data_IF_987424383118
#
_entry.id   IF_987424383118
#
_cell.length_a   1.000
_cell.length_b   1.000
_cell.length_c   1.000
_cell.angle_alpha   90.00
_cell.angle_beta   90.00
_cell.angle_gamma   90.00
#
_symmetry.space_group_name_H-M   'P 1'
#
loop_
_entity.id
_entity.type
_entity.pdbx_description
1 polymer ?
#
# COMPACT_ATOMS: atom_id res chain seq x y z
N UNK A 1 -24.03 -82.57 -34.64
CA UNK A 1 -23.79 -81.06 -34.81
C UNK A 1 -24.55 -80.57 -33.51
N UNK A 2 -23.78 -79.36 -33.27
CA UNK A 2 -24.10 -78.15 -32.29
C UNK A 2 -24.67 -77.33 -32.26
N UNK A 3 -26.09 -76.99 -31.72
CA UNK A 3 -26.72 -76.04 -31.96
C UNK A 3 -26.20 -74.59 -30.54
N UNK A 4 -25.70 -73.66 -31.23
CA UNK A 4 -24.93 -72.47 -29.73
C UNK A 4 -26.29 -71.86 -29.50
N UNK A 5 -26.33 -71.69 -27.91
CA UNK A 5 -27.49 -70.49 -27.21
C UNK A 5 -26.32 -69.81 -26.99
N UNK A 6 -27.31 -68.64 -28.43
CA UNK A 6 -26.79 -66.98 -28.33
C UNK A 6 -28.20 -66.30 -28.12
N UNK A 7 -27.96 -65.71 -27.11
CA UNK A 7 -28.88 -64.48 -27.14
C UNK A 7 -29.25 -64.12 -25.33
N UNK A 8 -28.79 -64.29 -24.51
CA UNK A 8 -29.16 -63.77 -23.12
C UNK A 8 -28.40 -63.62 -22.38
N UNK A 9 -26.75 -63.72 -22.98
CA UNK A 9 -25.38 -62.80 -22.01
C UNK A 9 -25.08 -62.23 -22.39
N UNK A 10 -25.06 -60.94 -23.49
CA UNK A 10 -25.15 -59.85 -24.11
C UNK A 10 -25.84 -58.86 -22.94
N UNK A 11 -27.04 -58.91 -22.99
CA UNK A 11 -27.80 -57.54 -22.30
C UNK A 11 -27.54 -57.43 -20.52
N UNK A 12 -27.51 -58.70 -20.27
CA UNK A 12 -26.67 -58.13 -18.68
C UNK A 12 -25.37 -57.58 -18.78
N UNK A 13 -24.10 -57.79 -19.66
CA UNK A 13 -23.64 -56.80 -19.71
C UNK A 13 -23.38 -55.38 -20.01
N UNK A 14 -24.51 -55.30 -20.60
CA UNK A 14 -24.88 -53.66 -20.94
C UNK A 14 -25.57 -53.23 -20.02
N UNK A 15 -26.34 -53.51 -18.72
CA UNK A 15 -26.69 -53.10 -17.97
C UNK A 15 -25.82 -52.95 -16.59
N UNK A 16 -25.29 -53.59 -16.50
CA UNK A 16 -24.30 -53.72 -15.56
C UNK A 16 -23.04 -52.46 -16.32
N UNK A 17 -22.83 -52.85 -17.34
CA UNK A 17 -21.75 -51.87 -17.82
C UNK A 17 -22.32 -50.19 -17.48
N UNK A 18 -23.84 -49.88 -17.38
CA UNK A 18 -24.57 -48.55 -17.63
C UNK A 18 -24.48 -48.26 -16.23
N UNK A 19 -24.38 -49.04 -15.74
CA UNK A 19 -25.02 -49.35 -13.89
C UNK A 19 -23.48 -48.53 -13.85
N UNK A 20 -22.14 -49.43 -13.44
CA UNK A 20 -21.02 -49.11 -13.54
C UNK A 20 -20.80 -47.38 -13.89
N UNK A 21 -21.48 -47.32 -15.11
CA UNK A 21 -20.87 -45.57 -16.16
C UNK A 21 -21.68 -44.57 -14.78
N UNK A 22 -22.87 -44.92 -14.23
CA UNK A 22 -23.67 -43.81 -13.61
C UNK A 22 -23.25 -44.07 -12.11
N UNK A 23 -22.60 -44.88 -11.96
CA UNK A 23 -22.01 -45.41 -10.64
C UNK A 23 -20.26 -44.33 -10.48
N UNK A 24 -19.73 -45.06 -11.49
CA UNK A 24 -18.32 -43.85 -12.09
C UNK A 24 -18.57 -42.46 -12.05
N UNK A 25 -19.58 -42.03 -12.76
CA UNK A 25 -20.54 -40.91 -13.22
C UNK A 25 -20.32 -39.73 -11.78
N UNK A 26 -21.20 -40.62 -10.97
CA UNK A 26 -21.59 -40.37 -9.51
C UNK A 26 -20.23 -39.91 -8.38
N UNK A 27 -19.38 -40.82 -8.53
CA UNK A 27 -18.13 -40.89 -7.53
C UNK A 27 -17.24 -39.42 -8.42
N UNK A 28 -17.23 -39.38 -9.72
CA UNK A 28 -16.43 -37.92 -10.54
C UNK A 28 -17.11 -36.53 -9.71
N UNK A 29 -18.62 -36.59 -9.87
CA UNK A 29 -19.02 -35.64 -9.28
C UNK A 29 -19.01 -35.09 -7.52
N UNK A 30 -18.99 -36.21 -7.31
CA UNK A 30 -18.91 -36.49 -5.53
C UNK A 30 -17.37 -35.83 -5.18
N UNK A 31 -16.75 -36.75 -6.12
CA UNK A 31 -15.01 -36.14 -5.48
C UNK A 31 -14.77 -34.66 -5.95
N UNK A 32 -15.30 -34.47 -7.11
CA UNK A 32 -15.35 -33.26 -7.23
C UNK A 32 -15.79 -31.63 -6.36
N UNK A 33 -17.00 -32.31 -6.27
CA UNK A 33 -17.75 -31.40 -5.11
C UNK A 33 -16.88 -31.35 -4.03
N UNK A 34 -16.24 -32.41 -3.33
CA UNK A 34 -15.41 -32.40 -2.16
C UNK A 34 -14.76 -31.89 -1.91
N UNK A 35 -13.74 -31.71 -3.64
CA UNK A 35 -12.50 -31.21 -3.41
C UNK A 35 -12.78 -29.45 -3.87
N UNK A 36 -13.76 -29.09 -4.71
CA UNK A 36 -14.18 -27.81 -4.09
C UNK A 36 -14.40 -26.99 -3.44
N UNK A 37 -14.99 -27.81 -2.37
CA UNK A 37 -15.52 -27.58 -1.34
C UNK A 37 -14.08 -27.62 0.22
N UNK A 38 -13.41 -28.58 0.00
CA UNK A 38 -12.10 -28.71 0.83
C UNK A 38 -11.41 -27.47 0.22
N UNK A 39 -11.07 -26.42 -1.12
CA UNK A 39 -10.77 -25.74 -1.60
C UNK A 39 -11.24 -24.45 -0.96
N UNK A 40 -12.32 -24.42 -0.98
CA UNK A 40 -13.27 -23.47 -0.43
C UNK A 40 -13.02 -23.17 1.23
N UNK A 41 -13.34 -24.19 1.76
CA UNK A 41 -13.24 -24.46 3.27
C UNK A 41 -11.69 -23.64 3.78
N UNK A 42 -10.48 -24.35 3.01
CA UNK A 42 -9.10 -23.57 3.54
C UNK A 42 -9.05 -22.38 3.14
N UNK A 43 -9.20 -21.64 2.04
CA UNK A 43 -9.52 -20.28 1.80
C UNK A 43 -10.27 -19.73 3.05
N UNK A 44 -11.15 -20.09 2.98
CA UNK A 44 -12.14 -19.10 4.19
C UNK A 44 -11.31 -18.67 5.49
N UNK A 45 -10.36 -20.38 5.81
CA UNK A 45 -10.06 -20.16 7.31
C UNK A 45 -8.18 -19.81 7.13
N UNK A 46 -8.00 -19.65 6.16
CA UNK A 46 -6.48 -18.70 5.57
C UNK A 46 -6.83 -17.33 6.03
N UNK A 47 -8.13 -17.02 5.16
CA UNK A 47 -8.60 -15.68 5.42
C UNK A 47 -8.53 -14.79 6.52
N UNK A 48 -9.38 -15.94 7.30
CA UNK A 48 -9.50 -15.56 9.26
C UNK A 48 -8.24 -15.58 10.03
N UNK A 49 -7.15 -16.43 9.30
CA UNK A 49 -6.24 -16.76 10.24
C UNK A 49 -5.28 -15.53 9.94
N UNK A 50 -5.26 -15.15 8.77
CA UNK A 50 -4.33 -13.83 8.10
C UNK A 50 -4.97 -12.53 9.14
N UNK A 51 -6.43 -12.30 8.44
CA UNK A 51 -6.79 -10.93 9.33
C UNK A 51 -6.22 -11.46 10.88
N UNK A 52 -6.84 -12.06 11.44
CA UNK A 52 -6.51 -12.22 12.97
C UNK A 52 -4.86 -11.94 13.71
N UNK A 53 -4.24 -12.82 13.04
CA UNK A 53 -2.72 -12.60 12.54
C UNK A 53 -2.38 -11.01 12.88
N UNK A 54 -2.90 -10.20 11.81
CA UNK A 54 -2.62 -9.28 11.36
C UNK A 54 -3.19 -8.10 12.48
N UNK A 55 -4.40 -8.22 12.80
CA UNK A 55 -4.79 -7.74 13.87
C UNK A 55 -3.81 -7.63 15.32
N UNK A 56 -3.60 -9.10 15.86
CA UNK A 56 -2.63 -8.67 16.66
C UNK A 56 -1.45 -8.23 16.35
N UNK A 57 -0.87 -8.07 15.14
CA UNK A 57 0.78 -7.67 14.97
C UNK A 57 0.34 -5.78 15.18
N UNK A 58 -0.77 -5.56 14.18
CA UNK A 58 -0.90 -4.14 14.70
C UNK A 58 -1.56 -3.50 16.44
N UNK A 59 -2.17 -4.65 16.88
CA UNK A 59 -2.46 -4.31 18.27
C UNK A 59 -1.14 -4.14 19.24
N UNK A 60 -0.35 -5.41 19.10
CA UNK A 60 0.79 -5.80 20.02
C UNK A 60 2.04 -4.33 19.51
N UNK A 61 1.81 -4.49 17.99
CA UNK A 61 3.05 -3.11 17.73
C UNK A 61 2.58 -1.38 18.18
N UNK A 62 1.22 -1.45 18.07
CA UNK A 62 1.10 -0.06 18.83
C UNK A 62 1.01 -0.17 20.63
N UNK A 63 1.04 -0.94 21.17
CA UNK A 63 0.77 -1.20 22.51
C UNK A 63 2.13 -0.71 22.91
N UNK A 64 3.24 -1.59 22.42
CA UNK A 64 4.88 -1.40 22.27
C UNK A 64 5.36 -0.35 22.36
N UNK A 65 4.67 0.56 21.30
CA UNK A 65 5.64 2.09 20.57
C UNK A 65 4.75 3.25 21.86
N UNK A 66 3.01 2.74 22.67
CA UNK A 66 2.60 3.75 23.47
C UNK A 66 3.85 3.11 25.01
N UNK A 67 4.13 2.14 25.22
CA UNK A 67 4.79 1.55 26.24
C UNK A 67 6.60 2.45 26.31
N UNK A 68 6.59 2.87 25.17
CA UNK A 68 8.32 3.24 24.75
C UNK A 68 8.98 1.81 24.83
N UNK A 69 8.60 1.06 24.51
CA UNK A 69 9.42 -0.27 24.06
C UNK A 69 10.17 -0.82 22.96
N UNK A 70 10.00 0.54 22.13
CA UNK A 70 10.02 1.16 20.73
C UNK A 70 10.91 2.60 20.76
N UNK A 71 12.35 2.41 20.61
CA UNK A 71 13.07 3.86 20.75
C UNK A 71 13.05 4.64 19.79
N UNK A 72 11.48 4.76 19.08
CA UNK A 72 11.68 6.34 17.96
C UNK A 72 12.71 5.71 16.84
N UNK A 73 13.24 4.71 16.55
CA UNK A 73 13.89 4.90 14.76
C UNK A 73 13.31 4.28 14.03
N UNK A 74 12.64 4.96 13.08
CA UNK A 74 12.33 4.19 11.26
C UNK A 74 13.28 3.13 11.18
N UNK A 75 12.21 2.11 11.30
CA UNK A 75 13.13 0.60 10.71
C UNK A 75 13.26 -0.36 12.04
N UNK A 76 12.96 -0.14 13.08
CA UNK A 76 12.42 -1.51 14.06
C UNK A 76 11.75 -2.16 14.02
N UNK A 77 12.30 -3.49 13.76
CA UNK A 77 12.06 -4.68 13.45
C UNK A 77 11.23 -5.60 14.99
N UNK A 78 9.94 -5.03 14.82
CA UNK A 78 9.68 -6.52 15.75
C UNK A 78 8.86 -7.63 15.67
N UNK A 79 9.67 -8.80 16.20
CA UNK A 79 9.50 -10.47 15.54
C UNK A 79 8.53 -11.27 16.80
N UNK A 80 7.17 -11.15 16.77
CA UNK A 80 6.46 -12.35 17.55
C UNK A 80 5.90 -13.33 17.00
N UNK A 81 5.70 -14.16 17.72
CA UNK A 81 4.54 -15.65 17.60
C UNK A 81 3.30 -15.41 17.97
N UNK A 82 2.27 -15.63 17.30
CA UNK A 82 0.59 -15.40 17.43
C UNK A 82 0.31 -17.09 17.06
N UNK A 83 -0.10 -18.02 18.39
CA UNK A 83 -0.54 -19.33 17.81
C UNK A 83 0.85 -20.15 16.59
N UNK A 84 0.16 -20.19 15.52
CA UNK A 84 1.27 -21.14 14.45
C UNK A 84 1.64 -19.82 13.61
N UNK A 85 1.77 -18.90 13.45
CA UNK A 85 2.27 -17.51 12.89
C UNK A 85 3.08 -16.83 13.04
N UNK A 86 4.32 -16.65 12.81
CA UNK A 86 5.13 -16.11 12.86
C UNK A 86 5.14 -14.64 12.10
N UNK A 87 5.44 -13.50 13.29
CA UNK A 87 5.11 -12.31 12.94
C UNK A 87 6.27 -11.46 12.77
N UNK A 88 6.99 -10.60 11.26
CA UNK A 88 7.80 -9.58 11.43
C UNK A 88 7.29 -8.02 10.89
N UNK A 89 7.29 -7.09 11.98
CA UNK A 89 6.63 -5.91 11.60
C UNK A 89 7.80 -4.67 11.32
N UNK A 90 7.70 -4.42 10.62
CA UNK A 90 8.27 -3.13 10.33
C UNK A 90 7.75 -2.13 10.31
N UNK A 91 7.65 -0.56 10.50
CA UNK A 91 7.37 0.44 10.96
C UNK A 91 7.60 1.79 10.50
N UNK A 92 7.28 2.99 10.04
CA UNK A 92 7.79 4.01 9.44
C UNK A 92 6.87 5.24 9.91
N UNK A 93 7.25 6.31 9.67
CA UNK A 93 6.59 7.20 10.63
C UNK A 93 5.68 7.89 9.06
N UNK A 94 4.83 8.26 8.98
CA UNK A 94 4.15 9.02 7.96
C UNK A 94 4.63 10.17 7.77
N UNK A 95 4.93 11.09 9.04
CA UNK A 95 5.91 12.39 8.49
C UNK A 95 6.94 12.39 7.72
N UNK A 96 7.57 11.35 7.39
CA UNK A 96 8.81 11.25 6.66
C UNK A 96 8.58 11.31 5.47
N UNK A 97 6.98 11.52 4.99
CA UNK A 97 6.50 11.39 3.09
C UNK A 97 5.87 12.36 3.17
N UNK A 98 5.92 12.87 1.56
CA UNK A 98 5.33 14.03 1.60
C UNK A 98 3.60 13.97 1.22
N UNK A 99 3.19 14.69 2.18
CA UNK A 99 1.30 14.93 1.73
C UNK A 99 0.33 15.18 0.89
N UNK A 100 0.26 14.24 -0.10
CA UNK A 100 -0.37 14.88 -0.95
C UNK A 100 -1.75 15.78 -1.38
N UNK A 101 -2.26 16.12 0.37
CA UNK A 101 -3.04 17.28 0.12
C UNK A 101 -2.92 18.56 0.76
N UNK A 102 -1.18 18.17 1.16
CA UNK A 102 -0.82 19.72 2.15
C UNK A 102 0.48 20.12 1.67
N UNK A 103 0.94 19.11 0.76
CA UNK A 103 2.37 19.58 0.31
C UNK A 103 2.32 21.01 -0.51
N UNK A 104 3.55 21.82 -0.83
CA UNK A 104 3.06 23.07 -1.34
C UNK A 104 3.64 22.48 -3.22
N UNK A 105 3.04 23.15 -4.45
CA UNK A 105 4.03 23.43 -5.12
C UNK A 105 5.43 22.81 -5.21
N UNK A 106 6.35 23.81 -4.64
CA UNK A 106 7.78 23.83 -4.54
C UNK A 106 7.93 21.90 -4.32
N UNK A 107 7.13 21.55 -3.27
CA UNK A 107 7.87 20.58 -2.33
C UNK A 107 7.55 19.14 -3.43
N UNK A 108 6.12 19.30 -4.18
CA UNK A 108 6.03 18.36 -5.07
C UNK A 108 6.50 18.35 -6.15
N UNK A 109 7.52 19.51 -7.24
CA UNK A 109 8.57 19.87 -7.92
C UNK A 109 9.34 19.43 -7.32
N UNK A 110 9.78 19.49 -5.93
CA UNK A 110 11.34 19.35 -5.72
C UNK A 110 11.18 17.41 -5.53
N UNK A 111 10.46 16.86 -5.11
CA UNK A 111 10.58 15.74 -5.32
C UNK A 111 9.90 15.05 -6.71
N UNK A 112 9.78 15.20 -7.74
CA UNK A 112 9.80 14.92 -8.54
C UNK A 112 10.81 15.15 -9.86
N UNK A 113 11.38 16.39 -9.39
CA UNK A 113 13.21 16.63 -10.08
C UNK A 113 14.06 15.50 -9.14
N UNK A 114 13.89 15.41 -7.92
CA UNK A 114 14.68 14.27 -6.97
C UNK A 114 14.87 12.69 -8.13
N UNK A 115 13.87 12.36 -9.00
CA UNK A 115 13.91 11.49 -9.33
C UNK A 115 14.79 11.35 -10.42
N UNK A 116 15.22 12.22 -11.35
CA UNK A 116 16.03 13.03 -12.30
C UNK A 116 15.09 13.32 -13.38
N UNK A 117 13.56 14.31 -13.04
CA UNK A 117 13.34 14.56 -13.82
C UNK A 117 13.09 16.10 -14.39
N UNK A 118 13.51 16.83 -15.50
CA UNK A 118 14.06 18.15 -15.39
C UNK A 118 13.11 19.44 -14.31
N UNK A 119 13.69 20.31 -13.73
CA UNK A 119 12.67 20.94 -13.51
C UNK A 119 10.96 21.79 -13.81
N UNK A 120 11.74 22.17 -14.79
CA UNK A 120 10.37 22.38 -16.02
C UNK A 120 9.18 21.51 -15.91
N UNK A 121 9.67 20.34 -16.10
CA UNK A 121 8.47 18.73 -16.19
C UNK A 121 8.03 18.93 -15.15
N UNK A 122 8.78 18.67 -13.74
CA UNK A 122 8.57 18.34 -12.44
C UNK A 122 7.51 20.06 -11.99
N UNK A 123 7.77 20.85 -12.18
CA UNK A 123 6.84 21.87 -12.15
C UNK A 123 5.26 21.62 -13.07
N UNK A 124 5.56 21.26 -13.81
CA UNK A 124 4.66 21.07 -14.84
C UNK A 124 3.38 20.26 -13.82
N UNK A 125 4.35 19.19 -13.55
CA UNK A 125 3.79 17.39 -13.13
C UNK A 125 2.72 18.16 -11.37
N UNK A 126 3.52 18.28 -11.00
CA UNK A 126 3.60 19.35 -9.71
C UNK A 126 2.24 20.11 -9.47
N UNK A 127 2.37 20.73 -10.64
CA UNK A 127 0.92 21.45 -11.11
C UNK A 127 -0.50 21.06 -11.38
N UNK A 128 -0.30 19.53 -12.25
CA UNK A 128 -1.42 18.73 -11.89
C UNK A 128 -1.95 17.99 -10.87
N UNK A 129 -0.80 17.77 -10.08
CA UNK A 129 -1.26 17.15 -8.71
C UNK A 129 -2.29 18.09 -7.54
N UNK A 130 -1.36 19.62 -7.88
CA UNK A 130 -2.31 20.63 -7.15
C UNK A 130 -3.51 20.74 -7.31
N UNK A 131 -3.82 21.00 -8.96
CA UNK A 131 -5.08 21.04 -9.78
C UNK A 131 -6.04 19.85 -9.37
N UNK A 132 -5.57 18.46 -9.30
CA UNK A 132 -6.66 17.69 -9.07
C UNK A 132 -7.40 17.83 -7.69
N UNK A 133 -6.67 18.08 -6.57
CA UNK A 133 -6.68 18.68 -5.44
C UNK A 133 -7.81 19.69 -4.84
N UNK A 134 -7.22 20.62 -5.46
CA UNK A 134 -7.83 21.78 -5.40
C UNK A 134 -9.03 22.53 -5.48
N UNK A 135 -10.28 22.67 -4.37
CA UNK A 135 -11.40 22.81 -4.79
C UNK A 135 -11.05 24.53 -5.21
N UNK A 136 -12.35 23.78 -6.27
CA UNK A 136 -12.98 25.11 -7.63
C UNK A 136 -14.59 25.16 -6.82
N UNK A 137 -14.50 27.01 -6.97
CA UNK A 137 -15.98 27.20 -7.29
C UNK A 137 -16.52 26.61 -8.42
N UNK A 138 -17.92 26.07 -8.63
CA UNK A 138 -18.27 25.82 -10.10
C UNK A 138 -18.53 27.03 -10.74
N UNK A 139 -17.69 26.63 -12.27
CA UNK A 139 -18.01 27.92 -13.14
C UNK A 139 -16.37 28.77 -12.73
N UNK A 140 -15.78 28.93 -12.06
CA UNK A 140 -14.98 29.66 -12.00
C UNK A 140 -13.69 29.59 -12.62
N UNK A 141 -12.58 30.56 -13.05
CA UNK A 141 -12.06 30.14 -14.80
C UNK A 141 -11.06 29.57 -14.20
N UNK A 142 -10.64 28.95 -13.22
CA UNK A 142 -9.40 28.07 -12.39
C UNK A 142 -10.25 26.30 -12.76
N UNK A 143 -11.68 26.43 -12.39
CA UNK A 143 -12.48 25.33 -12.72
C UNK A 143 -12.83 24.69 -13.87
N UNK A 144 -12.80 26.01 -15.31
CA UNK A 144 -12.79 25.49 -16.52
C UNK A 144 -11.15 25.20 -17.17
N UNK A 145 -10.21 25.72 -16.39
CA UNK A 145 -8.69 25.44 -17.14
C UNK A 145 -8.49 24.18 -16.71
N UNK A 146 -8.13 23.51 -15.57
CA UNK A 146 -8.13 22.25 -15.30
C UNK A 146 -8.99 21.64 -16.04
N UNK A 147 -10.24 21.40 -15.49
CA UNK A 147 -11.17 20.39 -16.10
C UNK A 147 -11.32 20.35 -17.73
N UNK A 148 -11.01 21.35 -18.34
CA UNK A 148 -10.58 21.33 -19.92
C UNK A 148 -9.70 20.21 -20.63
N UNK A 149 -8.55 20.57 -19.86
CA UNK A 149 -7.41 20.04 -20.13
C UNK A 149 -7.83 18.28 -20.22
N UNK A 150 -8.78 18.17 -19.17
CA UNK A 150 -9.06 16.31 -19.15
C UNK A 150 -9.99 16.34 -20.24
N UNK A 151 -11.24 17.28 -20.53
CA UNK A 151 -12.23 17.11 -21.60
C UNK A 151 -11.32 17.04 -23.00
N UNK A 152 -10.23 18.12 -23.37
CA UNK A 152 -9.61 17.89 -24.62
C UNK A 152 -8.48 16.38 -24.82
N UNK A 153 -8.16 15.71 -23.51
CA UNK A 153 -7.47 14.55 -23.53
C UNK A 153 -8.76 13.84 -24.07
N UNK A 154 -10.08 13.82 -23.84
CA UNK A 154 -11.46 12.73 -23.92
C UNK A 154 -11.29 11.69 -23.34
N UNK A 155 -10.78 12.33 -21.93
CA UNK A 155 -11.66 11.83 -20.29
C UNK A 155 -12.36 11.49 -20.33
N UNK A 156 -13.69 10.84 -19.44
CA UNK A 156 -14.53 10.59 -19.09
C UNK A 156 -14.93 10.84 -17.53
N UNK A 157 -13.71 10.97 -17.50
CA UNK A 157 -13.62 12.24 -16.03
C UNK A 157 -13.10 13.30 -15.69
N UNK A 158 -13.14 14.25 -14.70
CA UNK A 158 -12.56 15.38 -14.50
C UNK A 158 -11.87 15.13 -12.81
N UNK A 159 -10.75 16.01 -13.03
CA UNK A 159 -10.02 16.03 -11.69
C UNK A 159 -11.12 16.58 -10.29
N UNK A 160 -10.89 16.06 -9.15
CA UNK A 160 -11.36 15.81 -8.62
C UNK A 160 -11.85 16.90 -7.74
N UNK A 161 -11.03 18.03 -7.93
CA UNK A 161 -11.33 19.26 -7.20
C UNK A 161 -11.77 19.05 -5.65
N UNK A 162 -10.98 17.91 -5.14
CA UNK A 162 -11.31 17.80 -3.70
C UNK A 162 -9.92 16.85 -3.09
N UNK A 163 -9.38 17.03 -1.85
CA UNK A 163 -8.28 16.02 -1.47
C UNK A 163 -8.64 14.69 -1.82
N UNK A 164 -7.27 13.99 -2.04
CA UNK A 164 -7.03 12.73 -2.35
C UNK A 164 -7.40 11.82 -1.15
N UNK A 165 -9.18 10.70 -1.69
CA UNK A 165 -9.15 10.19 -0.47
C UNK A 165 -8.14 9.14 -0.48
N UNK A 166 -7.21 8.67 -1.72
CA UNK A 166 -6.11 7.74 -1.53
C UNK A 166 -5.11 8.07 -2.55
N UNK A 167 -3.64 7.47 -2.28
CA UNK A 167 -2.51 7.80 -3.00
C UNK A 167 -2.61 7.42 -4.47
N UNK A 168 -3.87 6.34 -4.31
CA UNK A 168 -4.03 5.58 -5.95
C UNK A 168 -4.62 6.27 -7.00
N UNK A 169 -4.99 7.56 -6.37
CA UNK A 169 -5.92 8.86 -7.50
C UNK A 169 -5.00 9.35 -8.00
N UNK A 170 -3.47 9.46 -7.47
CA UNK A 170 -2.45 10.00 -8.56
C UNK A 170 -2.20 9.21 -9.91
N UNK A 171 -3.05 7.87 -9.90
CA UNK A 171 -3.00 7.42 -11.10
C UNK A 171 -3.73 8.13 -12.37
N UNK A 172 -4.72 8.37 -11.82
CA UNK A 172 -5.65 9.75 -12.54
C UNK A 172 -5.58 10.85 -12.91
N UNK A 173 -4.47 11.13 -12.68
CA UNK A 173 -4.14 12.46 -12.98
C UNK A 173 -3.17 12.55 -14.23
N UNK A 174 -3.88 13.74 -14.91
CA UNK A 174 -3.83 13.58 -16.50
C UNK A 174 -2.18 14.61 -16.42
N UNK A 175 -1.98 14.21 -17.50
CA UNK A 175 -0.29 14.51 -17.49
C UNK A 175 0.86 14.56 -17.26
N UNK A 176 0.90 13.04 -16.36
CA UNK A 176 2.15 12.85 -15.67
C UNK A 176 2.39 11.51 -16.53
N UNK A 177 3.51 11.05 -16.97
CA UNK A 177 3.85 9.85 -16.99
C UNK A 177 3.95 8.75 -15.92
N UNK A 178 3.23 7.58 -16.54
CA UNK A 178 2.97 6.18 -15.64
C UNK A 178 4.34 5.86 -15.01
N UNK A 179 4.92 6.08 -15.08
CA UNK A 179 7.09 5.59 -14.16
C UNK A 179 7.14 6.86 -13.57
N UNK A 180 6.76 7.76 -13.52
CA UNK A 180 7.22 9.31 -12.60
C UNK A 180 6.39 8.73 -11.55
N UNK A 181 4.44 8.65 -11.83
CA UNK A 181 3.97 8.07 -10.64
C UNK A 181 4.67 6.62 -9.40
N UNK A 182 4.85 5.82 -10.70
CA UNK A 182 5.45 4.60 -9.79
C UNK A 182 6.99 4.44 -9.00
N UNK A 183 7.63 6.01 -9.43
CA UNK A 183 8.65 6.24 -8.63
C UNK A 183 8.32 6.87 -7.12
N UNK A 184 7.82 8.02 -7.63
CA UNK A 184 7.16 8.77 -6.13
C UNK A 184 6.83 8.15 -5.22
N UNK A 185 5.30 6.94 -5.70
CA UNK A 185 4.31 6.32 -5.01
C UNK A 185 5.09 5.84 -3.82
N UNK A 186 6.03 5.87 -3.28
CA UNK A 186 6.92 4.87 -2.46
C UNK A 186 7.00 6.56 -1.09
N UNK A 187 7.04 7.69 -1.63
CA UNK A 187 7.60 8.91 -1.15
C UNK A 187 6.12 9.39 -0.47
N UNK A 188 5.23 9.46 -1.08
CA UNK A 188 4.24 10.21 -0.81
C UNK A 188 2.73 9.39 -0.20
N UNK A 189 2.18 10.58 0.26
CA UNK A 189 0.74 9.83 1.35
C UNK A 189 -0.15 10.57 1.75
N UNK A 190 -1.06 10.37 2.33
CA UNK A 190 -2.69 11.20 2.63
C UNK A 190 -3.04 11.27 4.37
N UNK A 191 -1.24 10.79 4.78
CA UNK A 191 -1.21 10.39 6.36
C UNK A 191 -0.54 11.24 7.12
N UNK A 192 0.06 12.26 6.90
CA UNK A 192 1.07 13.45 7.58
C UNK A 192 -0.30 14.25 8.03
N UNK A 193 -1.15 14.88 7.02
CA UNK A 193 -1.69 16.10 7.59
C UNK A 193 -1.24 17.12 7.92
N UNK A 194 0.04 17.16 7.79
CA UNK A 194 0.84 18.68 7.01
C UNK A 194 1.65 18.38 6.11
N UNK A 195 2.04 19.98 5.57
CA UNK A 195 2.72 19.96 4.66
C UNK A 195 4.25 19.97 4.79
N UNK A 196 4.61 19.54 6.30
CA UNK A 196 5.79 19.83 6.47
C UNK A 196 6.50 17.96 6.60
N UNK A 197 7.88 17.94 6.53
CA UNK A 197 8.75 16.80 6.58
C UNK A 197 9.51 16.57 7.70
N UNK A 198 9.20 15.45 8.29
CA UNK A 198 10.20 14.89 9.53
C UNK A 198 11.36 14.73 8.62
N UNK A 199 12.71 15.19 9.06
CA UNK A 199 13.94 14.95 8.65
C UNK A 199 14.30 14.86 9.11
N UNK A 200 14.50 14.43 10.69
CA UNK A 200 15.18 12.79 11.00
C UNK A 200 14.68 11.60 10.64
N UNK A 201 13.72 11.52 9.84
CA UNK A 201 12.95 10.28 9.45
C UNK A 201 12.66 9.98 7.98
N UNK A 202 12.93 11.27 7.21
CA UNK A 202 12.59 11.06 5.61
C UNK A 202 13.63 10.50 5.28
N UNK A 203 13.40 9.86 4.16
CA UNK A 203 13.87 9.30 2.91
C UNK A 203 15.15 10.00 2.46
N UNK A 204 16.50 9.78 1.78
CA UNK A 204 17.26 10.62 0.89
C UNK A 204 16.40 11.92 0.10
N UNK A 205 16.03 10.81 -0.90
CA UNK A 205 15.00 11.67 -1.99
C UNK A 205 13.82 12.37 -1.16
N UNK A 206 13.50 12.64 -0.48
CA UNK A 206 12.42 13.27 0.45
C UNK A 206 12.95 15.01 0.60
N UNK A 207 14.18 14.12 1.52
CA UNK A 207 14.71 15.18 1.84
C UNK A 207 15.45 16.23 0.94
N UNK A 208 15.80 15.93 -0.13
CA UNK A 208 16.30 15.95 -1.75
C UNK A 208 14.68 17.18 -2.14
N UNK A 209 13.59 16.71 -1.97
CA UNK A 209 12.56 17.49 -2.29
C UNK A 209 12.54 18.83 -1.48
N UNK A 210 13.06 18.96 -0.29
CA UNK A 210 12.73 20.45 0.50
C UNK A 210 13.39 21.22 -0.55
N UNK A 211 12.27 22.49 -0.15
CA UNK A 211 13.03 24.06 -0.64
C UNK A 211 14.49 24.05 -0.48
N UNK A 212 15.71 24.51 -1.36
CA UNK A 212 17.10 25.20 -1.56
C UNK A 212 17.51 24.21 -0.90
N UNK A 213 17.01 22.81 -1.01
CA UNK A 213 18.75 21.46 -0.83
C UNK A 213 19.38 21.62 -1.97
N UNK A 214 20.70 21.31 -1.71
CA UNK A 214 21.53 21.10 -2.80
C UNK A 214 21.87 19.24 -2.39
N UNK A 215 22.59 18.70 -3.72
CA UNK A 215 23.25 17.22 -3.20
C UNK A 215 24.08 17.39 -1.96
N UNK A 216 24.81 18.26 -1.44
CA UNK A 216 25.87 18.69 -0.76
C UNK A 216 25.42 18.99 0.67
N UNK A 217 24.49 19.43 0.79
CA UNK A 217 22.86 19.69 1.87
C UNK A 217 22.79 18.32 2.54
N UNK A 218 22.09 17.34 1.43
CA UNK A 218 21.41 16.16 1.60
C UNK A 218 22.18 15.69 2.09
N UNK A 219 23.74 15.47 1.43
CA UNK A 219 24.40 14.72 2.30
C UNK A 219 25.54 15.19 3.82
N UNK A 220 25.28 16.66 3.64
CA UNK A 220 25.82 16.62 5.14
C UNK A 220 24.70 16.34 6.41
N UNK A 221 23.38 16.26 5.69
CA UNK A 221 21.97 15.94 6.89
C UNK A 221 22.17 14.57 7.21
N UNK A 222 22.15 13.70 6.06
CA UNK A 222 22.47 12.36 6.05
C UNK A 222 23.43 11.83 6.88
N UNK A 223 24.51 12.74 6.91
CA UNK A 223 25.80 12.14 7.55
C UNK A 223 25.71 12.72 9.28
N UNK A 224 24.81 13.72 9.63
CA UNK A 224 24.64 14.47 10.42
C UNK A 224 23.78 13.41 11.58
N UNK A 225 22.84 12.69 10.59
CA UNK A 225 21.61 12.28 10.97
C UNK A 225 22.65 10.36 11.77
N UNK A 226 23.31 9.85 11.07
CA UNK A 226 24.36 9.20 11.27
C UNK A 226 24.90 9.07 12.45
N UNK A 227 25.61 10.59 12.33
CA UNK A 227 26.77 10.79 13.32
C UNK A 227 26.47 11.12 14.84
N UNK A 228 24.97 11.74 14.81
CA UNK A 228 24.62 12.17 16.07
C UNK A 228 22.65 11.58 16.28
N UNK A 229 22.50 10.16 15.98
CA UNK A 229 21.04 10.37 16.50
C UNK A 229 20.58 10.39 17.91
N UNK A 230 21.38 11.14 18.76
CA UNK A 230 21.25 12.05 19.71
C UNK A 230 20.31 13.25 19.81
N UNK A 231 20.92 14.14 19.04
CA UNK A 231 21.01 15.48 19.09
C UNK A 231 20.46 15.94 17.64
N UNK A 232 18.89 16.03 17.66
CA UNK A 232 18.08 16.37 16.47
C UNK A 232 18.59 17.84 16.03
N UNK A 233 19.09 18.96 16.99
CA UNK A 233 19.43 20.37 16.42
C UNK A 233 20.14 20.62 15.63
N UNK A 234 21.09 19.25 15.58
CA UNK A 234 21.90 20.13 14.24
C UNK A 234 21.24 19.59 13.09
N UNK A 235 20.69 18.49 12.89
CA UNK A 235 20.16 18.19 11.45
C UNK A 235 19.19 19.07 11.09
N UNK A 236 18.22 19.84 12.35
CA UNK A 236 17.43 20.86 12.12
C UNK A 236 18.01 21.87 11.39
N UNK A 237 19.48 22.49 12.12
CA UNK A 237 19.97 23.45 11.81
C UNK A 237 20.32 23.28 10.12
N UNK A 238 20.82 22.19 9.76
CA UNK A 238 21.15 22.35 8.32
C UNK A 238 20.08 21.73 7.16
N UNK A 239 18.89 21.69 7.77
CA UNK A 239 17.75 21.46 6.90
C UNK A 239 17.18 22.74 7.40
N UNK A 240 17.62 23.28 8.20
CA UNK A 240 17.10 25.15 7.82
C UNK A 240 16.69 25.98 6.78
N UNK A 241 17.22 25.90 6.04
CA UNK A 241 16.64 26.09 4.37
C UNK A 241 15.80 25.74 3.50
N UNK A 242 15.17 24.86 4.07
CA UNK A 242 13.51 24.18 3.50
C UNK A 242 13.03 24.83 4.30
N UNK A 243 13.13 25.92 5.28
CA UNK A 243 11.92 26.41 6.27
C UNK A 243 10.64 25.77 6.98
N UNK A 244 9.85 26.42 6.42
CA UNK A 244 8.10 25.80 6.97
C UNK A 244 7.88 24.22 6.38
N UNK A 245 8.49 23.89 5.78
CA UNK A 245 8.83 22.19 4.99
C UNK A 245 9.40 21.62 5.69
N UNK A 246 9.89 21.98 6.85
CA UNK A 246 10.95 21.28 7.60
C UNK A 246 10.66 20.84 9.06
N UNK A 247 10.09 19.58 9.36
CA UNK A 247 9.59 19.25 11.03
C UNK A 247 10.85 18.20 11.38
N UNK A 248 10.17 18.30 12.86
CA UNK A 248 11.51 17.45 13.54
C UNK A 248 10.20 16.65 14.58
N UNK A 249 8.88 16.66 14.49
CA UNK A 249 8.30 16.07 15.59
C UNK A 249 7.89 14.56 14.96
N UNK A 250 7.18 13.65 15.82
CA UNK A 250 7.05 12.68 15.39
C UNK A 250 5.66 12.67 14.81
N UNK A 251 5.21 11.89 14.60
CA UNK A 251 3.86 11.79 13.92
C UNK A 251 3.18 10.30 14.69
N UNK A 252 1.77 10.39 15.15
CA UNK A 252 0.88 9.08 15.40
C UNK A 252 0.63 8.40 14.55
N UNK A 253 0.37 8.90 13.29
CA UNK A 253 0.15 8.24 11.69
C UNK A 253 1.30 7.40 11.53
N UNK A 254 1.63 6.24 11.08
CA UNK A 254 2.30 5.21 11.07
C UNK A 254 2.06 4.67 9.51
N UNK A 255 2.97 3.87 9.06
CA UNK A 255 2.97 2.60 8.00
C UNK A 255 3.65 1.44 9.04
N UNK A 256 2.92 0.86 9.12
CA UNK A 256 2.99 -0.90 9.52
C UNK A 256 3.31 -1.83 8.26
N UNK A 257 4.94 -2.37 7.73
CA UNK A 257 4.62 -3.55 7.07
C UNK A 257 4.61 -4.54 8.27
N UNK A 258 4.05 -5.89 7.79
CA UNK A 258 3.69 -7.27 8.57
C UNK A 258 3.74 -8.17 7.84
N UNK A 259 4.88 -8.73 7.85
CA UNK A 259 5.39 -9.99 7.31
C UNK A 259 4.81 -11.29 8.34
N UNK A 260 3.40 -12.27 7.71
CA UNK A 260 3.18 -13.24 8.51
C UNK A 260 3.55 -14.68 7.58
N UNK A 261 4.66 -15.66 8.50
CA UNK A 261 5.13 -16.87 7.92
C UNK A 261 3.88 -17.76 8.50
N UNK A 262 3.24 -18.56 8.07
CA UNK A 262 2.88 -19.72 8.48
C UNK A 262 3.17 -21.08 8.68
N UNK A 263 3.14 -21.90 9.67
CA UNK A 263 3.92 -23.21 9.79
C UNK A 263 3.90 -24.16 8.24
N UNK A 264 2.41 -23.84 7.95
CA UNK A 264 2.75 -24.35 6.41
C UNK A 264 3.66 -23.80 4.89
N UNK A 265 4.32 -23.05 5.55
CA UNK A 265 5.15 -22.28 5.22
C UNK A 265 4.65 -21.11 4.30
N UNK A 266 3.53 -20.85 4.25
CA UNK A 266 2.76 -19.53 3.23
C UNK A 266 3.41 -18.09 3.92
N UNK A 267 3.38 -17.68 3.02
CA UNK A 267 3.96 -16.21 3.36
C UNK A 267 2.73 -15.25 2.75
N UNK A 268 2.86 -14.07 4.02
CA UNK A 268 1.36 -13.07 3.30
C UNK A 268 2.17 -12.02 4.10
N UNK A 269 2.42 -10.91 3.09
CA UNK A 269 2.88 -9.22 3.62
C UNK A 269 1.74 -8.38 3.24
N UNK A 270 1.43 -7.59 4.29
CA UNK A 270 0.21 -6.88 4.25
C UNK A 270 0.61 -5.21 4.85
N UNK A 271 -0.03 -4.45 4.34
CA UNK A 271 0.34 -3.00 4.79
C UNK A 271 -0.89 -2.39 5.32
N UNK A 272 -0.63 -1.91 6.57
CA UNK A 272 -1.16 -0.93 7.43
C UNK A 272 -0.98 0.24 7.66
N UNK A 273 -1.96 1.60 7.79
CA UNK A 273 -1.26 2.90 8.23
C UNK A 273 -2.69 2.96 9.62
N UNK A 274 -2.27 3.19 10.87
CA UNK A 274 -2.94 3.36 11.60
C UNK A 274 -2.53 4.37 12.53
N UNK A 275 -2.98 4.90 13.18
CA UNK A 275 -2.65 6.46 14.32
C UNK A 275 -2.75 5.78 15.42
N UNK A 276 -1.77 6.06 16.16
CA UNK A 276 -1.92 6.15 17.71
C UNK A 276 -2.72 6.93 18.41
N UNK A 277 -2.97 6.61 19.58
CA UNK A 277 -3.81 6.97 19.85
C UNK A 277 -3.31 6.98 21.89
N UNK A 278 -3.82 8.01 22.66
CA UNK A 278 -3.32 7.99 24.27
C UNK A 278 -4.49 7.70 24.74
N UNK A 279 -5.67 6.98 24.40
CA UNK A 279 -6.89 7.02 25.50
C UNK A 279 -6.50 5.11 25.70
N UNK A 280 -7.22 5.10 26.72
CA UNK A 280 -6.93 3.85 27.61
C UNK A 280 -7.84 2.65 26.89
N UNK A 281 -8.43 2.75 25.80
CA UNK A 281 -9.21 1.96 25.39
C UNK A 281 -8.78 0.83 24.19
N UNK A 282 -7.97 2.17 23.13
CA UNK A 282 -7.27 1.23 21.85
C UNK A 282 -6.27 1.94 21.58
N UNK A 283 -5.28 0.98 21.39
CA UNK A 283 -3.92 1.53 21.18
C UNK A 283 -3.56 2.55 20.12
N UNK A 284 -4.37 1.92 19.21
CA UNK A 284 -4.40 2.42 17.52
C UNK A 284 -5.25 2.18 17.22
N UNK A 285 -5.77 3.19 16.16
CA UNK A 285 -6.65 3.27 14.87
C UNK A 285 -6.45 2.65 14.04
N UNK A 286 -7.08 1.92 13.21
CA UNK A 286 -6.72 1.37 11.52
C UNK A 286 -7.11 2.51 10.33
N UNK A 287 -6.45 3.26 10.12
CA UNK A 287 -6.75 3.71 9.10
C UNK A 287 -6.80 3.26 8.07
N UNK A 288 -5.80 2.15 7.04
CA UNK A 288 -6.22 1.74 6.01
C UNK A 288 -5.46 -0.04 6.21
N UNK A 289 -5.57 -0.74 5.49
CA UNK A 289 -4.90 -1.80 5.23
C UNK A 289 -4.90 -2.74 3.98
N UNK A 290 -3.97 -2.81 3.49
CA UNK A 290 -3.40 -3.44 2.33
C UNK A 290 -2.98 -5.18 2.26
N UNK A 291 -3.23 -5.76 1.50
CA UNK A 291 -2.60 -7.33 1.43
C UNK A 291 -2.21 -7.71 -0.25
N UNK A 292 -1.00 -8.34 0.17
CA UNK A 292 -0.52 -8.30 -1.32
C UNK A 292 -1.34 -9.30 -2.19
N UNK A 293 -1.98 -10.48 -1.51
CA UNK A 293 -3.17 -11.16 -2.30
C UNK A 293 -3.99 -10.30 -2.98
N UNK A 294 -4.58 -9.14 -2.55
CA UNK A 294 -5.17 -8.00 -3.28
C UNK A 294 -4.62 -7.62 -4.31
N UNK A 295 -3.56 -7.73 -4.40
CA UNK A 295 -2.51 -7.00 -5.63
C UNK A 295 -2.27 -7.76 -6.87
N UNK A 296 -1.92 -9.21 -6.89
CA UNK A 296 -1.69 -10.26 -7.39
C UNK A 296 -3.17 -10.35 -8.13
N UNK A 297 -4.38 -10.54 -7.39
CA UNK A 297 -5.48 -10.26 -8.06
C UNK A 297 -5.83 -9.16 -8.76
N UNK A 298 -5.22 -7.89 -8.88
CA UNK A 298 -5.61 -7.04 -9.54
C UNK A 298 -4.61 -6.93 -11.05
N UNK A 299 -3.36 -7.32 -10.66
CA UNK A 299 -2.32 -7.44 -11.24
C UNK A 299 -3.00 -8.54 -12.51
N UNK A 300 -3.42 -9.38 -12.15
CA UNK A 300 -4.36 -10.47 -12.92
C UNK A 300 -5.64 -10.27 -14.03
N UNK A 301 -6.21 -9.82 -13.36
CA UNK A 301 -7.62 -8.64 -13.67
C UNK A 301 -7.13 -7.35 -14.30
N UNK A 302 -5.99 -6.66 -14.21
CA UNK A 302 -4.84 -5.81 -14.75
C UNK A 302 -5.19 -6.40 -16.40
N UNK A 303 -4.43 -7.73 -16.31
CA UNK A 303 -3.59 -7.94 -17.64
C UNK A 303 -4.67 -8.71 -18.86
N UNK A 304 -5.95 -8.58 -18.12
CA UNK A 304 -7.47 -9.40 -18.93
C UNK A 304 -7.54 -8.15 -19.55
N UNK A 305 -7.23 -7.02 -19.55
CA UNK A 305 -7.95 -6.03 -20.08
C UNK A 305 -7.02 -4.98 -21.40
#
# INVERSE_FOLDING_TARGET
MIAPQRGREGFILVAVLWLLGALATLALIYSAFISATATAVAGATDRVQTEAALRAAIEMTCFQRLNGGVQGTTNDRLDIRVGSVKISTSYRSEAARVDLNHASRELLSGLIASIGISPVLADAYASRIVGWRTRVSAGSIDDESENSLYRAAGLNYLPRHAPFPHVDELWLVHGIPKFVIARILPSVTIYNGRGSINVLEAAPQVIAALPKMTPERVQSILSARELNAADPSRVLTLAAAGGDTVAAEPSRAMRMTVQMTFDNGRQVKSEAVVFVRDDAGEACRVLNVRNDLDEEARVIAAAER
#
